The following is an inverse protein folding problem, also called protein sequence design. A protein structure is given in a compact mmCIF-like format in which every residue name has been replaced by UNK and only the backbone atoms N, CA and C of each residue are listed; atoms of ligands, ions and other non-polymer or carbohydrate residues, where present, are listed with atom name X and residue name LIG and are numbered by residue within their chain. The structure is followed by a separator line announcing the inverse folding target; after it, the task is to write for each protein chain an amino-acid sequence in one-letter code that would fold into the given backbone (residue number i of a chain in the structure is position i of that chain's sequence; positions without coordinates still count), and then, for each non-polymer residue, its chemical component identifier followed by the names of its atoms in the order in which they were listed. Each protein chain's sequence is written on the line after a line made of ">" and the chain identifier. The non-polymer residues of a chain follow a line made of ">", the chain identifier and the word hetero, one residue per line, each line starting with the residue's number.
data_IF_973585167457
#
_entry.id   IF_973585167457
#
_cell.length_a   1.000
_cell.length_b   1.000
_cell.length_c   1.000
_cell.angle_alpha   90.00
_cell.angle_beta   90.00
_cell.angle_gamma   90.00
#
_symmetry.space_group_name_H-M   'P 1'
#
loop_
_entity.id
_entity.type
_entity.pdbx_description
1 polymer ?
#
# COMPACT_ATOMS: atom_id res chain seq x y z
N UNK A 1 16.92 -10.03 -16.75
CA UNK A 1 16.17 -9.90 -15.05
C UNK A 1 15.23 -9.60 -15.38
N UNK A 2 14.24 -10.31 -15.00
CA UNK A 2 12.75 -9.71 -15.29
C UNK A 2 12.10 -8.28 -14.04
N UNK A 3 11.74 -7.36 -14.09
CA UNK A 3 11.26 -6.68 -13.13
C UNK A 3 10.30 -7.14 -12.47
N UNK A 4 10.39 -7.05 -11.06
CA UNK A 4 9.76 -7.82 -9.74
C UNK A 4 7.82 -7.32 -9.82
N UNK A 5 7.20 -7.82 -9.81
CA UNK A 5 6.19 -7.82 -9.31
C UNK A 5 5.74 -6.75 -8.00
N UNK A 6 4.84 -5.93 -8.29
CA UNK A 6 4.34 -4.70 -7.07
C UNK A 6 4.05 -6.01 -5.51
N UNK A 7 3.40 -6.58 -6.11
CA UNK A 7 2.87 -7.87 -5.14
C UNK A 7 4.01 -8.12 -4.32
N UNK A 8 5.11 -8.75 -4.90
CA UNK A 8 6.59 -9.37 -4.64
C UNK A 8 7.67 -8.22 -3.54
N UNK A 9 6.88 -7.03 -4.24
CA UNK A 9 8.03 -6.09 -3.67
C UNK A 9 7.40 -6.07 -2.45
N UNK A 10 5.87 -5.79 -1.86
CA UNK A 10 5.40 -5.80 -0.75
C UNK A 10 4.84 -6.65 0.15
N UNK A 11 5.11 -8.01 -0.30
CA UNK A 11 5.68 -8.96 0.13
C UNK A 11 6.81 -8.99 1.17
N UNK A 12 7.99 -9.09 0.12
CA UNK A 12 9.28 -8.80 0.83
C UNK A 12 9.62 -7.89 1.59
N UNK A 13 8.96 -6.47 1.36
CA UNK A 13 8.78 -5.30 2.74
C UNK A 13 8.42 -5.60 3.74
N UNK A 14 6.75 -6.35 3.85
CA UNK A 14 6.40 -6.79 4.86
C UNK A 14 7.09 -7.98 5.84
N UNK A 15 7.93 -8.96 5.08
CA UNK A 15 8.50 -9.84 5.94
C UNK A 15 9.57 -8.96 6.38
N UNK A 16 10.43 -8.33 6.06
CA UNK A 16 11.78 -7.70 6.35
C UNK A 16 11.41 -6.76 7.67
N UNK A 17 10.19 -6.26 7.81
CA UNK A 17 9.62 -5.47 8.84
C UNK A 17 8.93 -6.29 9.78
N UNK A 18 8.92 -7.69 9.60
CA UNK A 18 8.45 -8.53 10.91
C UNK A 18 10.06 -9.08 11.22
N UNK A 19 10.82 -9.31 10.61
CA UNK A 19 12.09 -9.46 10.93
C UNK A 19 12.50 -8.69 11.65
N UNK A 20 12.22 -7.39 11.67
CA UNK A 20 12.51 -5.95 12.22
C UNK A 20 11.73 -5.59 14.05
N UNK A 21 10.90 -6.95 13.88
CA UNK A 21 10.08 -7.27 15.14
C UNK A 21 8.31 -6.06 15.28
N UNK A 22 8.32 -5.28 13.72
CA UNK A 22 6.93 -4.81 13.90
C UNK A 22 5.83 -5.61 13.93
N UNK A 23 5.03 -5.31 14.19
CA UNK A 23 3.56 -5.59 14.34
C UNK A 23 2.92 -4.81 13.32
N UNK A 24 2.66 -5.75 12.25
CA UNK A 24 1.58 -4.80 10.64
C UNK A 24 0.55 -5.39 10.74
N UNK A 25 -0.53 -5.58 12.06
CA UNK A 25 -1.95 -5.81 11.98
C UNK A 25 -3.06 -5.51 10.78
N UNK A 26 -2.30 -4.18 11.01
CA UNK A 26 -3.14 -3.34 10.16
C UNK A 26 -2.85 -3.17 8.66
N UNK A 27 -1.38 -2.24 8.74
CA UNK A 27 -0.98 -2.35 7.34
C UNK A 27 -0.18 -3.12 6.90
N UNK A 28 -0.19 -4.64 6.99
CA UNK A 28 -0.06 -5.70 6.30
C UNK A 28 -0.97 -6.15 5.12
N UNK A 29 -2.44 -5.62 5.83
CA UNK A 29 -3.51 -6.03 5.00
C UNK A 29 -3.58 -4.85 4.35
N UNK A 30 -3.28 -3.68 3.80
CA UNK A 30 -3.32 -2.30 3.40
C UNK A 30 -2.63 -2.46 2.48
N UNK A 31 -1.40 -3.10 2.26
CA UNK A 31 -0.23 -2.99 1.68
C UNK A 31 -0.89 -4.61 0.09
N UNK A 32 -0.69 -5.26 0.71
CA UNK A 32 -1.91 -6.18 0.20
C UNK A 32 -2.61 -5.90 -0.71
N UNK A 33 -4.00 -5.46 -0.15
CA UNK A 33 -5.38 -4.73 -1.06
C UNK A 33 -4.43 -3.59 -1.81
N UNK A 34 -3.80 -2.73 -1.48
CA UNK A 34 -2.96 -1.61 -2.86
C UNK A 34 -2.25 -2.74 -4.04
N UNK A 35 -1.81 -3.69 -3.32
CA UNK A 35 -0.53 -4.21 -4.12
C UNK A 35 -1.23 -5.13 -5.62
N UNK A 36 -2.95 -5.53 -4.66
CA UNK A 36 -3.63 -6.38 -5.66
C UNK A 36 -4.45 -5.47 -6.39
N UNK A 37 -5.11 -4.05 -5.92
CA UNK A 37 -5.46 -2.70 -7.24
C UNK A 37 -4.62 -2.94 -7.72
N UNK A 38 -3.31 -2.25 -8.16
CA UNK A 38 -2.26 -1.91 -8.80
C UNK A 38 -1.90 -2.82 -9.60
N UNK A 39 -1.84 -4.20 -9.11
CA UNK A 39 -1.88 -5.32 -10.39
C UNK A 39 -3.36 -5.50 -11.33
N UNK A 40 -4.65 -5.09 -10.65
CA UNK A 40 -5.34 -5.24 -11.56
C UNK A 40 -5.57 -4.46 -12.12
N UNK A 41 -5.52 -3.03 -11.75
CA UNK A 41 -5.15 -2.06 -13.07
C UNK A 41 -4.46 -2.20 -14.16
N UNK A 42 -3.23 -2.94 -13.90
CA UNK A 42 -2.67 -3.56 -15.17
C UNK A 42 -1.33 -2.41 -15.09
N UNK A 43 -1.06 -1.77 -13.85
CA UNK A 43 -0.31 -0.61 -14.13
C UNK A 43 1.18 -1.37 -13.80
N UNK A 44 1.74 -0.75 -14.69
CA UNK A 44 3.42 -1.15 -14.98
C UNK A 44 4.35 0.31 -14.56
N UNK A 45 5.03 -0.55 -14.12
CA UNK A 45 6.54 0.99 -13.72
C UNK A 45 6.38 1.76 -12.48
N UNK A 46 6.29 2.97 -12.04
CA UNK A 46 6.42 3.81 -10.91
C UNK A 46 5.48 3.70 -10.59
N UNK A 47 5.07 3.83 -9.50
CA UNK A 47 3.87 4.18 -8.64
C UNK A 47 3.35 5.80 -8.89
N UNK A 48 2.10 5.65 -9.55
CA UNK A 48 1.57 7.15 -9.49
C UNK A 48 1.16 7.62 -8.59
N UNK A 49 0.44 9.00 -8.23
CA UNK A 49 -0.43 9.89 -7.38
C UNK A 49 -1.61 9.18 -7.77
N UNK A 50 -2.11 9.24 -9.03
CA UNK A 50 -3.23 8.82 -9.36
C UNK A 50 -3.98 7.34 -8.99
N UNK A 51 -3.19 6.50 -9.25
CA UNK A 51 -3.25 4.82 -8.62
C UNK A 51 -3.16 4.94 -7.60
N UNK A 52 -2.55 5.58 -6.37
CA UNK A 52 -2.60 5.68 -5.29
C UNK A 52 -3.77 6.13 -4.37
N UNK A 53 -4.54 7.15 -5.18
CA UNK A 53 -5.21 7.60 -4.42
C UNK A 53 -6.54 7.01 -5.28
N UNK A 54 -6.73 6.56 -6.09
CA UNK A 54 -7.65 5.98 -6.56
C UNK A 54 -8.16 4.49 -5.76
N UNK A 55 -7.07 4.25 -5.28
CA UNK A 55 -6.80 2.84 -4.51
C UNK A 55 -7.60 3.68 -3.02
N UNK A 56 -7.13 4.85 -2.32
CA UNK A 56 -7.57 5.42 -1.18
C UNK A 56 -8.71 5.74 -1.17
N UNK A 57 -9.77 6.07 -2.21
CA UNK A 57 -10.57 6.73 -2.46
C UNK A 57 -11.75 5.16 -2.47
N UNK A 58 -11.42 4.13 -2.62
CA UNK A 58 -11.94 3.38 -2.95
C UNK A 58 -12.29 2.62 -1.54
N UNK A 59 -11.53 2.54 -0.84
CA UNK A 59 -11.11 2.01 0.51
C UNK A 59 -11.75 2.46 1.36
N UNK A 60 -12.09 4.02 1.37
CA UNK A 60 -12.64 4.94 2.04
C UNK A 60 -14.05 5.02 2.03
N UNK A 61 -14.43 4.43 0.62
CA UNK A 61 -16.56 4.40 0.60
C UNK A 61 -16.47 2.95 0.67
N UNK A 62 -15.81 2.02 0.58
CA UNK A 62 -16.29 0.63 1.35
C UNK A 62 -15.96 0.58 2.54
N UNK A 63 -17.17 0.13 3.09
CA UNK A 63 -17.39 0.24 4.87
C UNK A 63 -15.88 -0.53 5.76
N UNK A 64 -14.83 0.03 5.52
CA UNK A 64 -13.47 -0.14 6.15
C UNK A 64 -13.59 1.17 7.20
N UNK A 65 -14.44 1.75 7.47
CA UNK A 65 -14.30 2.99 8.10
C UNK A 65 -14.37 3.13 9.46
N UNK A 66 -14.14 1.61 9.80
CA UNK A 66 -14.44 1.40 11.30
C UNK A 66 -12.73 1.17 11.94
N UNK A 67 -12.15 1.93 11.09
CA UNK A 67 -10.20 1.50 11.58
C UNK A 67 -9.69 2.91 10.35
N UNK A 68 -10.48 3.98 9.78
CA UNK A 68 -10.07 4.58 8.98
C UNK A 68 -9.00 6.27 9.48
N UNK A 69 -8.85 6.58 10.48
CA UNK A 69 -8.42 7.00 11.37
C UNK A 69 -6.74 6.82 10.67
N UNK A 70 -6.07 6.11 10.66
CA UNK A 70 -4.61 5.80 10.24
C UNK A 70 -4.53 6.45 9.10
N UNK A 71 -5.52 6.17 7.99
CA UNK A 71 -4.78 6.61 6.26
C UNK A 71 -4.85 7.84 6.01
N UNK A 72 -5.71 8.66 6.87
CA UNK A 72 -5.81 10.18 6.07
C UNK A 72 -4.64 10.75 7.12
N UNK A 73 -4.28 10.48 8.27
CA UNK A 73 -3.22 10.94 9.29
C UNK A 73 -1.78 10.47 9.06
N UNK A 74 -1.84 9.30 7.76
CA UNK A 74 -0.17 8.45 7.92
C UNK A 74 0.14 9.61 6.69
N UNK A 75 -0.66 10.47 5.91
CA UNK A 75 -0.02 10.71 4.30
C UNK A 75 0.89 11.75 4.32
N UNK A 76 1.44 12.18 5.47
CA UNK A 76 2.21 13.71 6.20
C UNK A 76 3.52 12.81 6.18
N UNK A 77 3.71 12.01 6.73
CA UNK A 77 5.04 11.20 7.55
C UNK A 77 5.55 10.53 5.70
N UNK A 78 5.00 10.08 4.85
CA UNK A 78 6.60 9.41 3.91
C UNK A 78 6.94 10.75 3.04
N UNK A 79 8.23 11.31 3.66
CA UNK A 79 8.71 11.98 2.66
C UNK A 79 8.70 12.03 1.22
N UNK A 80 7.77 12.54 -0.06
CA UNK A 80 8.57 12.13 -1.28
C UNK A 80 9.25 13.57 -1.75
N UNK A 81 10.50 13.35 -1.27
CA UNK A 81 11.73 14.57 -1.74
C UNK A 81 11.84 14.47 -2.78
N UNK A 82 11.48 15.55 -3.49
CA UNK A 82 11.19 16.15 -5.09
C UNK A 82 12.86 16.20 -5.44
#
# INVERSE_FOLDING_TARGET
>A
MSTPRFTTLVERYLVERRRLGFQLSGAAYWLRSFARHVQAAGHRGPLTVEIMAEWARWTASSSMAGKTTFILAGWTGMNVVG
#
